data_IF_180090569134
#
_entry.id   IF_180090569134
#
_cell.length_a   1.000
_cell.length_b   1.000
_cell.length_c   1.000
_cell.angle_alpha   90.00
_cell.angle_beta   90.00
_cell.angle_gamma   90.00
#
_symmetry.space_group_name_H-M   'P 1'
#
loop_
_entity.id
_entity.type
_entity.pdbx_description
1 polymer ?
#
# COMPACT_ATOMS: atom_id res chain seq x y z
N UNK A 1 -3.80 -12.59 3.59
CA UNK A 1 -2.78 -11.54 3.82
C UNK A 1 -3.33 -10.43 4.35
N UNK A 2 -1.83 -9.16 4.95
CA UNK A 2 -2.38 -8.01 5.42
C UNK A 2 -1.87 -7.06 5.12
N UNK A 3 -2.89 -6.27 4.51
CA UNK A 3 -2.79 -4.96 3.97
C UNK A 3 -2.52 -3.83 4.92
N UNK A 4 -1.22 -2.80 5.03
CA UNK A 4 -1.06 -1.89 6.12
C UNK A 4 -1.05 -0.49 4.74
N UNK A 5 -1.59 -0.20 5.64
CA UNK A 5 -2.40 1.49 5.38
C UNK A 5 -2.52 2.73 6.37
N UNK A 6 -2.30 3.96 5.51
CA UNK A 6 -2.36 5.25 5.74
C UNK A 6 -3.71 5.33 6.61
N UNK A 7 -4.10 6.19 7.50
CA UNK A 7 -4.98 6.38 8.40
C UNK A 7 -6.51 6.71 7.41
N UNK A 8 -5.91 8.09 6.29
CA UNK A 8 -7.13 8.71 5.25
C UNK A 8 -7.15 7.60 4.25
N UNK A 9 -6.79 6.33 4.20
CA UNK A 9 -7.22 5.21 2.65
C UNK A 9 -7.85 4.41 3.53
N UNK A 10 -8.02 4.26 5.17
CA UNK A 10 -8.20 2.78 5.76
C UNK A 10 -10.12 2.41 5.77
N UNK A 11 -11.20 3.49 6.03
CA UNK A 11 -12.42 3.45 5.87
C UNK A 11 -12.66 3.11 4.39
N UNK A 12 -12.20 3.49 3.40
CA UNK A 12 -12.60 2.92 1.97
C UNK A 12 -12.08 2.17 2.07
N UNK A 13 -10.46 1.14 2.28
CA UNK A 13 -9.94 -0.02 2.05
C UNK A 13 -10.97 -0.71 2.70
N UNK A 14 -10.74 -0.67 3.65
CA UNK A 14 -12.38 -1.82 4.57
C UNK A 14 -13.52 -2.01 4.18
N UNK A 15 -14.20 -0.80 3.58
CA UNK A 15 -15.39 -0.93 3.14
C UNK A 15 -15.18 -1.90 1.67
N UNK A 16 -14.55 -1.52 1.04
CA UNK A 16 -13.93 -2.27 -0.15
C UNK A 16 -13.28 -3.45 -0.05
N UNK A 17 -13.29 -4.38 0.97
CA UNK A 17 -12.79 -5.46 0.63
C UNK A 17 -13.42 -5.68 1.86
N UNK A 18 -14.53 -5.73 2.29
CA UNK A 18 -15.52 -6.26 3.85
C UNK A 18 -15.97 -8.06 3.16
N UNK A 19 -16.03 -7.64 1.94
CA UNK A 19 -16.27 -9.48 1.88
C UNK A 19 -15.33 -10.18 1.35
N UNK A 20 -14.10 -9.86 1.52
CA UNK A 20 -12.94 -10.50 1.52
C UNK A 20 -12.17 -10.80 3.08
N UNK A 21 -12.79 -12.32 3.89
CA UNK A 21 -12.17 -12.49 4.53
C UNK A 21 -10.92 -13.28 4.79
N UNK A 22 -9.82 -13.43 3.76
CA UNK A 22 -8.91 -13.43 3.58
C UNK A 22 -7.72 -12.17 4.02
N UNK A 23 -8.68 -11.02 3.66
CA UNK A 23 -7.98 -9.57 3.38
C UNK A 23 -7.71 -9.09 5.02
N UNK A 24 -6.89 -8.62 5.33
CA UNK A 24 -7.22 -7.76 6.67
C UNK A 24 -6.47 -6.48 6.22
N UNK A 25 -7.45 -5.37 6.76
CA UNK A 25 -6.80 -3.83 6.55
C UNK A 25 -6.60 -3.47 7.91
N UNK A 26 -5.01 -2.97 8.02
CA UNK A 26 -4.60 -2.38 9.62
C UNK A 26 -3.80 -1.26 9.10
N UNK A 27 -3.73 -0.47 10.42
CA UNK A 27 -3.14 1.02 10.36
C UNK A 27 -2.04 0.94 10.53
N UNK A 28 -0.85 1.82 9.52
CA UNK A 28 0.10 1.70 10.11
C UNK A 28 0.79 3.17 9.55
N UNK A 29 1.47 4.20 10.91
CA UNK A 29 1.46 5.52 10.89
C UNK A 29 2.65 6.14 9.54
N UNK A 30 3.53 4.79 9.78
CA UNK A 30 4.80 5.00 8.78
C UNK A 30 4.34 5.19 7.69
N UNK A 31 2.97 4.56 6.93
CA UNK A 31 2.63 4.25 5.88
C UNK A 31 2.39 5.86 5.53
N UNK A 32 2.38 6.50 4.13
CA UNK A 32 2.28 7.93 3.39
C UNK A 32 0.83 7.15 2.63
N UNK A 33 -0.60 8.56 2.90
CA UNK A 33 -1.14 8.47 2.15
C UNK A 33 -1.27 7.87 0.37
N UNK A 34 -2.15 7.05 -0.08
CA UNK A 34 -1.84 6.44 -1.61
C UNK A 34 -0.63 5.45 -1.31
N UNK A 35 -0.14 5.38 -0.58
CA UNK A 35 1.21 3.86 0.07
C UNK A 35 0.49 2.88 0.37
N UNK A 36 1.03 1.31 0.46
CA UNK A 36 0.53 -0.17 0.72
C UNK A 36 1.57 -0.53 1.20
N UNK A 37 1.77 -1.51 1.94
CA UNK A 37 2.41 -2.55 2.57
C UNK A 37 1.86 -3.83 2.49
N UNK A 38 1.63 -4.69 2.04
CA UNK A 38 1.29 -5.67 1.60
C UNK A 38 2.38 -7.15 2.14
N UNK A 39 1.10 -8.00 3.11
CA UNK A 39 2.06 -8.94 4.17
C UNK A 39 1.58 -10.14 3.52
N UNK A 40 2.45 -10.92 3.48
CA UNK A 40 2.07 -12.50 3.64
C UNK A 40 3.16 -13.25 4.01
N UNK A 41 2.79 -14.69 4.13
CA UNK A 41 3.98 -15.89 4.40
C UNK A 41 4.84 -16.10 3.74
N UNK A 42 4.84 -15.69 2.26
CA UNK A 42 5.58 -15.58 0.94
C UNK A 42 6.55 -14.52 1.16
N UNK A 43 6.27 -13.31 1.71
CA UNK A 43 6.79 -12.38 2.13
C UNK A 43 5.85 -10.78 1.71
N UNK A 44 7.01 -9.71 1.50
CA UNK A 44 6.45 -8.97 2.07
C UNK A 44 6.16 -7.25 0.65
N UNK A 45 5.40 -6.99 0.08
CA UNK A 45 5.02 -6.37 -1.11
C UNK A 45 5.57 -5.04 -0.69
N UNK A 46 6.29 -3.37 -0.75
CA UNK A 46 6.11 -2.04 -0.83
C UNK A 46 5.47 -1.50 -1.67
N UNK A 47 4.73 -0.62 -2.04
CA UNK A 47 3.90 -0.14 -2.76
C UNK A 47 4.66 1.26 -2.18
N UNK A 48 5.77 1.74 -2.00
CA UNK A 48 5.39 3.97 -1.14
C UNK A 48 5.42 5.07 -2.98
N UNK A 49 3.68 5.48 -2.70
CA UNK A 49 3.87 6.10 -3.87
C UNK A 49 4.96 7.51 -4.33
N UNK A 50 5.53 7.75 -3.47
CA UNK A 50 7.14 8.64 -3.88
C UNK A 50 8.06 7.99 -4.64
N UNK A 51 8.65 6.91 -4.07
CA UNK A 51 9.48 5.93 -4.92
C UNK A 51 8.79 5.59 -6.22
N UNK A 52 7.52 5.53 -6.63
CA UNK A 52 7.10 5.28 -7.84
C UNK A 52 7.26 6.20 -8.49
N UNK A 53 6.83 7.50 -8.06
CA UNK A 53 6.86 8.61 -8.84
C UNK A 53 8.51 8.58 -9.26
N UNK A 54 9.58 8.70 -8.30
CA UNK A 54 10.90 8.88 -8.04
C UNK A 54 11.28 8.19 -10.00
N UNK A 55 10.52 7.02 -9.77
CA UNK A 55 11.42 5.62 -10.37
C UNK A 55 10.97 6.14 -12.07
N UNK A 56 9.95 6.79 -11.76
CA UNK A 56 8.86 7.23 -13.65
C UNK A 56 9.43 8.04 -13.87
N UNK A 57 9.56 9.15 -13.12
CA UNK A 57 10.58 10.12 -13.20
C UNK A 57 11.84 9.84 -13.92
N UNK A 58 12.50 9.30 -13.01
CA UNK A 58 14.08 8.88 -14.12
C UNK A 58 13.77 7.83 -15.18
N UNK A 59 13.15 6.95 -14.87
CA UNK A 59 12.98 6.27 -16.47
C UNK A 59 12.60 6.91 -17.78
N UNK A 60 12.26 8.12 -17.39
CA UNK A 60 11.46 9.00 -18.45
C UNK A 60 12.22 10.16 -18.58
N UNK A 61 13.00 10.36 -17.85
CA UNK A 61 14.75 11.31 -18.35
C UNK A 61 15.76 10.67 -18.55
N UNK A 62 15.91 9.24 -18.77
CA UNK A 62 16.66 8.12 -19.29
C UNK A 62 17.40 8.39 -17.99
N UNK A 63 17.23 8.78 -16.91
CA UNK A 63 18.51 8.65 -15.55
C UNK A 63 18.57 7.38 -14.99
#
# INVERSE_FOLDING_TARGET
IELKVNAEDYEYLKEQFDQNAHIKISLDDAISKGSVVIISDAGNIESNLNSRLAKIKKMVNNE
#
